data_IF_952437617443
#
_entry.id   IF_952437617443
#
_cell.length_a   1.000
_cell.length_b   1.000
_cell.length_c   1.000
_cell.angle_alpha   90.00
_cell.angle_beta   90.00
_cell.angle_gamma   90.00
#
_symmetry.space_group_name_H-M   'P 1'
#
loop_
_entity.id
_entity.type
_entity.pdbx_description
1 polymer ?
#
# COMPACT_ATOMS: atom_id res chain seq x y z
N UNK A 1 4.70 13.07 -4.27
CA UNK A 1 5.26 11.79 -4.78
C UNK A 1 4.17 11.30 -5.61
N UNK A 2 4.79 10.88 -6.83
CA UNK A 2 4.49 10.61 -8.31
C UNK A 2 4.61 8.95 -8.13
N UNK A 3 3.66 8.03 -8.15
CA UNK A 3 3.32 6.93 -8.44
C UNK A 3 3.71 6.10 -9.78
N UNK A 4 4.69 6.17 -10.44
CA UNK A 4 4.83 5.21 -12.08
C UNK A 4 4.37 4.29 -11.58
N UNK A 5 3.78 3.44 -12.55
CA UNK A 5 3.38 2.09 -12.46
C UNK A 5 3.34 1.20 -13.70
N UNK A 6 3.98 0.39 -13.51
CA UNK A 6 4.56 -1.09 -14.68
C UNK A 6 4.14 -2.50 -14.46
N UNK A 7 3.28 -2.91 -15.20
CA UNK A 7 3.08 -4.51 -14.98
C UNK A 7 4.70 -5.19 -15.92
N UNK A 8 5.29 -5.52 -14.77
CA UNK A 8 6.83 -6.37 -14.66
C UNK A 8 6.38 -8.08 -15.07
N UNK A 9 6.91 -8.47 -16.69
CA UNK A 9 6.71 -9.83 -16.91
C UNK A 9 8.31 -10.26 -16.78
N UNK A 10 8.79 -11.02 -15.88
CA UNK A 10 10.13 -11.45 -16.30
C UNK A 10 10.61 -11.85 -17.52
N UNK A 11 11.78 -11.70 -18.35
CA UNK A 11 12.20 -11.84 -19.41
C UNK A 11 12.82 -13.44 -19.11
N UNK A 12 11.94 -14.60 -19.49
CA UNK A 12 13.02 -15.92 -19.20
C UNK A 12 13.85 -16.77 -20.20
N UNK A 13 13.65 -15.82 -20.79
CA UNK A 13 14.73 -15.75 -22.32
C UNK A 13 16.58 -16.09 -21.88
N UNK A 14 16.42 -15.28 -20.79
CA UNK A 14 18.01 -14.86 -20.14
C UNK A 14 17.98 -15.70 -19.48
N UNK A 15 17.22 -16.68 -18.97
CA UNK A 15 17.50 -17.65 -17.63
C UNK A 15 17.87 -18.88 -18.66
N UNK A 16 18.86 -19.90 -17.75
CA UNK A 16 19.46 -21.15 -18.08
C UNK A 16 17.96 -22.00 -18.35
N UNK A 17 17.89 -22.77 -19.79
CA UNK A 17 16.45 -23.67 -19.95
C UNK A 17 16.12 -24.52 -18.84
N UNK A 18 17.25 -24.98 -18.27
CA UNK A 18 16.84 -26.49 -16.96
C UNK A 18 16.27 -25.57 -15.31
N UNK A 19 16.28 -24.19 -15.50
CA UNK A 19 15.15 -23.48 -14.69
C UNK A 19 13.96 -22.65 -15.09
N UNK A 20 14.03 -23.07 -16.45
CA UNK A 20 12.42 -21.98 -17.10
C UNK A 20 11.25 -22.43 -16.85
N UNK A 21 11.19 -23.65 -16.37
CA UNK A 21 9.58 -24.61 -16.29
C UNK A 21 9.44 -24.11 -15.02
N UNK A 22 10.72 -24.17 -13.83
CA UNK A 22 10.60 -23.86 -12.08
C UNK A 22 10.05 -22.20 -12.38
N UNK A 23 10.69 -21.51 -13.17
CA UNK A 23 10.08 -19.50 -12.80
C UNK A 23 8.79 -19.64 -13.66
N UNK A 24 8.84 -20.39 -14.81
CA UNK A 24 7.52 -20.44 -15.50
C UNK A 24 6.05 -20.63 -14.53
N UNK A 25 6.06 -21.57 -13.52
CA UNK A 25 5.39 -22.37 -12.76
C UNK A 25 4.96 -21.46 -11.72
N UNK A 26 5.88 -20.61 -11.25
CA UNK A 26 6.23 -19.61 -10.11
C UNK A 26 6.21 -18.36 -10.28
N UNK A 27 6.29 -18.28 -11.92
CA UNK A 27 6.27 -16.62 -11.95
C UNK A 27 4.52 -15.93 -11.85
N UNK A 28 4.58 -14.53 -11.15
CA UNK A 28 3.35 -13.69 -10.51
C UNK A 28 3.60 -12.95 -11.69
N UNK A 29 2.31 -12.31 -11.95
CA UNK A 29 2.19 -10.90 -12.60
C UNK A 29 2.26 -9.69 -11.24
N UNK A 30 2.95 -9.11 -11.67
CA UNK A 30 3.30 -7.79 -10.22
C UNK A 30 3.27 -6.37 -11.13
N UNK A 31 2.39 -5.47 -10.07
CA UNK A 31 2.67 -4.23 -10.71
C UNK A 31 3.82 -3.65 -9.74
N UNK A 32 5.20 -3.05 -10.90
CA UNK A 32 5.52 -2.65 -10.11
C UNK A 32 5.59 -0.83 -9.70
N UNK A 33 5.71 -0.36 -8.25
CA UNK A 33 6.09 0.82 -7.92
C UNK A 33 6.93 1.43 -7.94
N UNK A 34 7.13 2.49 -8.80
CA UNK A 34 8.43 3.58 -8.58
C UNK A 34 7.65 4.67 -7.70
N UNK A 35 8.92 5.40 -7.22
CA UNK A 35 8.55 6.34 -5.98
C UNK A 35 9.12 7.61 -7.17
N UNK A 36 8.75 8.76 -7.31
CA UNK A 36 9.20 9.44 -8.64
C UNK A 36 8.50 10.72 -7.67
N UNK A 37 9.80 11.75 -7.50
CA UNK A 37 9.84 13.10 -6.67
C UNK A 37 10.16 13.00 -5.23
N UNK A 38 10.14 13.72 -4.58
CA UNK A 38 10.34 14.07 -3.17
C UNK A 38 9.45 15.43 -2.77
N UNK A 39 8.37 15.49 -2.01
CA UNK A 39 7.98 17.01 -2.00
C UNK A 39 8.27 17.85 -1.52
N UNK A 40 8.82 19.10 -1.93
CA UNK A 40 9.52 20.15 -0.83
C UNK A 40 9.18 20.46 0.06
N UNK A 41 7.78 20.67 0.26
CA UNK A 41 6.93 20.55 1.91
C UNK A 41 6.21 19.31 2.00
N UNK A 42 6.21 19.09 3.15
CA UNK A 42 5.64 18.01 3.57
C UNK A 42 4.23 18.17 3.82
N UNK A 43 3.03 17.01 3.19
CA UNK A 43 1.80 17.33 3.19
C UNK A 43 0.62 18.33 1.92
N UNK A 44 2.18 18.78 1.69
CA UNK A 44 1.61 20.09 0.39
C UNK A 44 0.44 19.11 -0.86
N UNK A 45 1.61 17.94 -1.20
CA UNK A 45 1.61 17.14 -2.25
C UNK A 45 0.15 16.07 -1.94
N UNK A 46 -0.33 15.92 -0.97
CA UNK A 46 -1.28 15.11 -0.47
C UNK A 46 -2.67 15.79 0.02
N UNK A 47 -2.08 17.46 0.19
CA UNK A 47 -3.69 18.20 -0.01
C UNK A 47 -4.48 17.90 -1.26
N UNK A 48 -3.32 18.03 -2.13
CA UNK A 48 -3.32 18.14 -3.44
C UNK A 48 -4.78 17.17 -3.87
N UNK A 49 -4.50 15.80 -3.79
CA UNK A 49 -5.11 14.45 -4.33
C UNK A 49 -4.47 13.84 -3.26
N UNK A 50 -5.85 13.97 -2.00
CA UNK A 50 -6.15 13.23 -0.80
C UNK A 50 -6.48 11.50 -1.15
N UNK A 51 -6.76 11.10 -2.38
CA UNK A 51 -7.09 9.85 -2.26
C UNK A 51 -6.14 9.53 -3.65
N UNK A 52 -5.02 10.60 -3.45
CA UNK A 52 -4.07 9.59 -4.36
C UNK A 52 -2.76 8.86 -3.61
N UNK A 53 -2.46 8.07 -4.89
CA UNK A 53 -1.58 6.98 -4.28
C UNK A 53 -0.28 7.73 -3.38
N UNK A 54 0.61 7.14 -3.13
CA UNK A 54 1.78 7.34 -1.93
C UNK A 54 2.20 7.12 -1.28
N UNK A 55 3.63 6.86 -0.71
CA UNK A 55 4.33 6.53 0.43
C UNK A 55 4.48 7.37 1.89
N UNK A 56 4.55 7.17 2.99
CA UNK A 56 4.32 8.20 4.15
C UNK A 56 3.11 9.48 3.80
N UNK A 57 3.57 11.06 4.39
CA UNK A 57 2.91 11.80 4.68
C UNK A 57 1.21 11.59 5.26
N UNK A 58 0.41 11.90 4.77
CA UNK A 58 -0.78 11.83 5.88
C UNK A 58 -2.15 10.70 4.99
N UNK A 59 -2.59 10.02 6.04
CA UNK A 59 -3.38 8.90 5.42
C UNK A 59 -5.16 9.59 5.25
N UNK A 60 -5.34 9.39 4.05
CA UNK A 60 -6.94 9.26 3.75
C UNK A 60 -7.91 8.39 4.97
N UNK A 61 -8.80 9.51 5.48
CA UNK A 61 -9.65 8.98 6.59
C UNK A 61 -10.44 8.93 6.21
N UNK A 62 -12.00 8.39 6.75
CA UNK A 62 -12.98 8.50 6.57
C UNK A 62 -13.57 8.22 8.11
N UNK A 63 -15.23 8.35 8.44
CA UNK A 63 -15.40 8.30 9.68
C UNK A 63 -15.57 6.86 10.50
N UNK A 64 -16.01 6.14 8.47
CA UNK A 64 -16.16 4.24 9.10
C UNK A 64 -14.94 4.07 9.04
N UNK A 65 -13.55 4.33 8.73
CA UNK A 65 -12.44 4.38 8.46
C UNK A 65 -11.09 5.23 9.49
N UNK A 66 -11.22 5.73 10.33
CA UNK A 66 -10.63 6.50 11.10
C UNK A 66 -9.27 6.39 10.64
N UNK A 67 -8.09 6.98 11.77
CA UNK A 67 -6.80 6.37 12.27
C UNK A 67 -6.89 5.15 12.59
N UNK A 68 -6.08 4.36 12.13
CA UNK A 68 -5.65 2.72 12.92
C UNK A 68 -5.21 3.16 14.12
N UNK A 69 -5.46 2.03 15.34
CA UNK A 69 -4.89 2.28 16.57
C UNK A 69 -4.04 0.67 16.81
N UNK A 70 -2.93 0.50 17.40
CA UNK A 70 -1.98 -0.64 17.95
C UNK A 70 -2.96 -0.94 18.86
N UNK A 71 -3.11 -2.57 19.43
CA UNK A 71 -3.40 -3.39 20.61
C UNK A 71 -3.54 -2.57 21.89
N UNK A 72 -2.23 -1.32 22.05
CA UNK A 72 -2.05 -0.29 23.58
C UNK A 72 -2.93 0.82 23.14
N UNK A 73 -3.67 1.05 21.89
CA UNK A 73 -4.27 2.01 21.62
C UNK A 73 -3.35 3.41 20.97
N UNK A 74 -2.52 3.51 20.96
CA UNK A 74 -1.59 4.12 19.97
C UNK A 74 -1.77 4.44 18.85
N UNK A 75 -1.32 5.99 18.65
CA UNK A 75 -1.45 5.88 16.62
C UNK A 75 -0.46 5.01 16.14
N UNK A 76 -0.73 4.41 14.73
CA UNK A 76 -0.03 3.91 13.80
C UNK A 76 0.96 4.86 12.63
N UNK A 77 1.88 4.19 12.62
CA UNK A 77 2.37 5.08 11.97
C UNK A 77 1.96 4.61 10.18
N UNK A 78 1.40 5.61 9.66
CA UNK A 78 0.86 5.41 7.71
C UNK A 78 2.19 4.98 7.01
N UNK A 79 2.32 3.98 5.99
CA UNK A 79 4.02 3.60 5.68
C UNK A 79 3.03 4.34 4.37
N UNK A 80 2.02 3.71 3.39
CA UNK A 80 1.62 4.07 1.91
C UNK A 80 -0.29 3.64 1.74
N UNK A 81 -0.36 4.91 0.80
CA UNK A 81 -1.49 3.97 0.01
C UNK A 81 -1.73 3.90 -1.09
N UNK A 82 -2.38 3.47 -2.03
CA UNK A 82 -2.90 3.14 -3.22
C UNK A 82 -4.36 3.04 -4.00
N UNK A 83 -3.99 3.85 -4.55
CA UNK A 83 -5.70 4.37 -5.71
C UNK A 83 -5.52 3.40 -6.59
N UNK A 84 -6.53 1.85 -6.37
CA UNK A 84 -6.71 1.07 -7.03
C UNK A 84 -6.88 1.35 -8.48
N UNK A 85 -7.74 2.34 -8.56
CA UNK A 85 -8.74 2.75 -9.72
C UNK A 85 -7.90 3.64 -10.93
N UNK A 86 -6.76 3.90 -10.30
CA UNK A 86 -5.57 4.53 -10.84
C UNK A 86 -4.14 3.64 -11.25
N UNK A 87 -4.34 1.84 -10.86
CA UNK A 87 -3.22 1.22 -11.08
C UNK A 87 -3.95 -0.20 -12.45
N UNK A 88 -3.06 -0.11 -13.07
CA UNK A 88 -2.98 -1.77 -13.71
C UNK A 88 -3.92 -2.78 -13.37
N UNK A 89 -4.69 -3.31 -13.44
CA UNK A 89 -5.96 -4.55 -13.32
C UNK A 89 -4.98 -5.64 -12.50
N UNK A 90 -4.57 -5.81 -11.86
CA UNK A 90 -4.48 -7.08 -11.36
C UNK A 90 -4.93 -8.26 -10.92
N UNK A 91 -4.95 -9.67 -11.46
CA UNK A 91 -5.99 -10.77 -11.28
C UNK A 91 -5.84 -10.88 -9.86
N UNK A 92 -7.33 -11.29 -9.16
CA UNK A 92 -7.62 -11.61 -7.77
C UNK A 92 -7.15 -10.22 -6.85
N UNK A 93 -7.19 -9.34 -6.95
CA UNK A 93 -7.58 -7.94 -6.18
C UNK A 93 -8.51 -6.78 -7.11
N UNK A 94 -8.88 -5.65 -6.47
CA UNK A 94 -10.10 -5.22 -6.42
C UNK A 94 -9.38 -4.27 -7.31
N UNK A 95 -10.17 -3.98 -8.44
CA UNK A 95 -9.93 -2.78 -9.31
C UNK A 95 -10.21 -1.20 -9.04
N UNK A 96 -10.51 -1.03 -7.57
CA UNK A 96 -11.21 0.28 -7.20
C UNK A 96 -11.54 0.84 -5.76
N UNK A 97 -11.03 1.61 -5.27
CA UNK A 97 -10.69 1.94 -3.50
C UNK A 97 -9.36 2.22 -3.43
N UNK A 98 -9.08 2.60 -2.32
CA UNK A 98 -7.75 2.79 -1.39
C UNK A 98 -7.15 1.97 -0.79
N UNK A 99 -6.44 0.75 -0.88
CA UNK A 99 -5.35 0.05 -0.40
C UNK A 99 -4.38 1.06 0.56
N UNK A 100 -4.66 0.98 2.03
CA UNK A 100 -3.79 1.11 2.47
C UNK A 100 -2.97 0.35 3.83
N UNK A 101 -1.92 0.94 3.68
CA UNK A 101 -0.70 0.14 5.06
C UNK A 101 -0.31 1.03 6.17
N UNK A 102 -0.28 0.30 7.39
CA UNK A 102 -0.56 1.03 8.40
C UNK A 102 0.87 -0.11 9.58
N UNK A 103 1.72 0.58 10.05
CA UNK A 103 2.55 -0.59 11.51
C UNK A 103 2.14 0.35 12.50
N UNK A 104 2.68 -0.55 13.76
CA UNK A 104 3.07 -0.22 14.94
C UNK A 104 3.85 0.83 14.78
N UNK A 105 3.83 1.63 16.01
CA UNK A 105 4.99 2.85 16.30
C UNK A 105 5.66 2.04 17.71
N UNK A 106 6.33 1.04 17.01
CA UNK A 106 7.18 0.40 18.29
C UNK A 106 8.87 -0.08 17.99
N UNK A 107 9.28 -0.17 18.70
CA UNK A 107 10.93 -0.63 18.48
C UNK A 107 10.83 -1.32 17.15
N UNK A 108 10.30 -2.45 16.94
CA UNK A 108 10.43 -3.25 15.98
C UNK A 108 9.76 -3.01 14.60
N UNK A 109 9.35 -1.88 14.77
CA UNK A 109 7.95 -1.17 13.39
C UNK A 109 7.01 -2.76 13.02
N UNK A 110 6.55 -2.82 13.83
CA UNK A 110 5.29 -3.85 13.93
C UNK A 110 5.94 -5.22 13.39
N UNK A 111 6.95 -5.71 13.79
CA UNK A 111 7.37 -7.13 13.23
C UNK A 111 7.26 -7.54 14.68
N UNK A 112 6.56 -8.45 15.12
CA UNK A 112 6.36 -9.38 15.79
C UNK A 112 6.32 -10.62 15.86
N UNK A 113 7.35 -11.42 16.21
CA UNK A 113 8.16 -12.15 16.28
C UNK A 113 7.03 -14.02 16.33
N UNK A 114 6.37 -13.57 17.40
CA UNK A 114 6.12 -14.38 18.06
C UNK A 114 4.12 -14.50 17.29
N UNK A 115 3.75 -13.89 16.81
CA UNK A 115 2.82 -12.95 16.21
C UNK A 115 2.74 -13.02 14.39
N UNK A 116 3.61 -13.67 13.52
CA UNK A 116 3.51 -13.40 12.23
C UNK A 116 2.59 -14.72 11.52
N UNK A 117 1.39 -14.91 12.05
CA UNK A 117 0.37 -15.76 11.39
C UNK A 117 -0.97 -14.81 11.30
N UNK A 118 -0.55 -13.44 11.47
CA UNK A 118 -1.92 -12.53 11.41
C UNK A 118 -2.50 -12.07 12.24
N UNK A 119 -2.41 -10.87 12.42
CA UNK A 119 -4.01 -10.41 13.41
C UNK A 119 -3.80 -9.55 14.96
N UNK A 120 -2.44 -9.15 15.22
CA UNK A 120 -2.46 -8.50 16.26
C UNK A 120 -2.01 -7.79 16.76
N UNK A 121 -2.81 -6.37 15.87
CA UNK A 121 -1.97 -4.77 16.25
C UNK A 121 -1.15 -4.56 15.27
N UNK A 122 -0.09 -5.06 15.26
CA UNK A 122 1.01 -4.57 14.73
C UNK A 122 0.92 -3.96 13.59
N UNK A 123 0.24 -4.45 12.90
CA UNK A 123 0.27 -4.10 11.52
C UNK A 123 -1.41 -3.94 10.69
N UNK A 124 -1.58 -2.87 9.97
CA UNK A 124 -2.93 -3.01 9.36
C UNK A 124 -3.07 -2.80 8.19
N UNK A 125 -3.43 -3.50 7.10
CA UNK A 125 -3.71 -3.43 5.77
C UNK A 125 -5.37 -3.10 5.68
N UNK A 126 -5.79 -2.02 4.87
CA UNK A 126 -6.91 -2.34 4.91
C UNK A 126 -7.80 -1.28 3.20
N UNK A 127 -8.80 -2.05 2.83
CA UNK A 127 -9.11 -1.34 2.07
C UNK A 127 -10.18 -0.19 1.97
N UNK A 128 -10.07 0.49 2.08
CA UNK A 128 -11.54 1.85 1.78
C UNK A 128 -12.46 1.62 0.85
N UNK A 129 -13.29 1.59 0.39
CA UNK A 129 -14.24 1.49 -0.60
C UNK A 129 -14.28 2.20 -1.14
N UNK A 130 -14.80 2.50 -2.85
CA UNK A 130 -14.79 3.71 -3.57
C UNK A 130 -15.62 4.71 -3.40
N UNK A 131 -16.67 3.92 -2.96
CA UNK A 131 -18.04 4.84 -2.25
C UNK A 131 -17.76 5.52 -1.01
N UNK A 132 -16.59 5.51 -0.51
CA UNK A 132 -16.28 6.27 0.61
C UNK A 132 -15.58 7.52 0.32
N UNK A 133 -15.16 7.28 -0.68
CA UNK A 133 -14.08 8.13 -1.17
C UNK A 133 -14.17 10.02 -1.27
N UNK A 134 -15.32 9.86 -1.40
CA UNK A 134 -16.28 10.95 -1.69
C UNK A 134 -16.24 12.07 -0.17
N UNK A 135 -16.43 11.11 0.90
CA UNK A 135 -16.78 11.65 2.04
C UNK A 135 -15.41 11.54 3.18
N UNK A 136 -14.51 11.32 3.12
CA UNK A 136 -13.19 11.36 3.75
C UNK A 136 -12.42 12.78 3.20
N UNK A 137 -11.34 13.20 4.53
CA UNK A 137 -10.59 13.78 4.46
C UNK A 137 -9.10 13.36 5.10
N UNK A 138 -7.60 14.40 4.81
CA UNK A 138 -6.45 13.73 5.14
C UNK A 138 -6.92 13.68 6.65
N UNK A 139 -5.49 12.82 7.64
CA UNK A 139 -5.83 12.64 8.87
C UNK A 139 -4.83 13.77 9.17
N UNK A 140 -5.15 14.25 10.49
CA UNK A 140 -4.38 15.50 11.64
C UNK A 140 -3.02 14.83 11.93
#
# INVERSE_FOLDING_TARGET
MVLVMTIMQPDITKIPAQYRDVLTRNARRVVALQLTGVPEKKGAADAAEPTGSRVGGLAFVTDDYPEPRDSDGNRMIFLAQLNLAKLPPLEGYPTEGLLQFFIADDDLLGLEYNKLAGGSGSFVVRLIPASELGRGRLAE
#
